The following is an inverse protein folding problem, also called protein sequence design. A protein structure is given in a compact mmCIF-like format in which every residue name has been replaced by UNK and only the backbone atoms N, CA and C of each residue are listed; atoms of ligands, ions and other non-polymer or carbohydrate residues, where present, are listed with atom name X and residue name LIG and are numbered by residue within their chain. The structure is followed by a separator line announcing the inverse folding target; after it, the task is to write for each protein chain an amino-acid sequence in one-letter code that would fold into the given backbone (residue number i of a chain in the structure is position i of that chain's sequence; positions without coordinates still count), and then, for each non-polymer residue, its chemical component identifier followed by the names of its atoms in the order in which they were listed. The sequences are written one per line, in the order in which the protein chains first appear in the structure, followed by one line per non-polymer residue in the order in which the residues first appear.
data_IF_692924594615
#
_entry.id   IF_692924594615
#
_cell.length_a   1.000
_cell.length_b   1.000
_cell.length_c   1.000
_cell.angle_alpha   90.00
_cell.angle_beta   90.00
_cell.angle_gamma   90.00
#
_symmetry.space_group_name_H-M   'P 1'
#
loop_
_entity.id
_entity.type
_entity.pdbx_description
1 polymer ?
#
# COMPACT_ATOMS: atom_id res chain seq x y z
N UNK A 1 5.11 20.28 10.20
CA UNK A 1 4.72 18.77 10.42
C UNK A 1 4.28 18.63 9.28
N UNK A 2 4.26 17.81 8.42
CA UNK A 2 4.01 17.17 7.39
C UNK A 2 3.14 16.62 7.54
N UNK A 3 1.40 16.21 6.81
CA UNK A 3 0.42 15.50 7.80
C UNK A 3 0.57 13.98 6.18
N UNK A 4 0.73 13.00 6.62
CA UNK A 4 0.17 11.95 6.07
C UNK A 4 -1.27 11.04 6.18
N UNK A 5 -1.86 11.09 4.91
CA UNK A 5 -3.51 10.48 4.86
C UNK A 5 -2.98 8.84 4.04
N UNK A 6 -3.36 7.78 4.80
CA UNK A 6 -2.94 6.60 4.41
C UNK A 6 -4.54 6.19 4.10
N UNK A 7 -4.51 5.72 2.62
CA UNK A 7 -6.00 5.34 2.40
C UNK A 7 -5.64 3.62 2.05
N UNK A 8 -6.18 2.74 2.91
CA UNK A 8 -6.39 1.41 3.11
C UNK A 8 -7.13 0.38 3.21
N UNK A 9 -7.12 -0.30 2.20
CA UNK A 9 -8.07 -1.25 2.00
C UNK A 9 -7.61 -2.63 0.49
N UNK A 10 -8.59 -3.99 0.14
CA UNK A 10 -8.54 -4.52 -0.66
C UNK A 10 -8.92 -4.06 -1.71
N UNK A 11 -8.85 -4.95 -2.78
CA UNK A 11 -8.98 -4.57 -4.11
C UNK A 11 -10.43 -4.44 -4.60
N UNK A 12 -11.08 -3.65 -4.82
CA UNK A 12 -13.03 -3.30 -4.87
C UNK A 12 -13.61 -2.35 -3.45
N UNK A 13 -13.03 -2.44 -2.46
CA UNK A 13 -13.70 -1.73 -1.38
C UNK A 13 -13.58 -0.51 -0.76
N UNK A 14 -14.13 -0.17 -2.59
CA UNK A 14 -13.83 1.89 -2.89
C UNK A 14 -12.88 2.77 -2.11
N UNK A 15 -11.22 1.71 -2.20
CA UNK A 15 -10.19 2.53 -2.17
C UNK A 15 -10.11 4.04 -3.35
N UNK A 16 -10.33 3.30 -4.65
CA UNK A 16 -10.28 4.20 -5.61
C UNK A 16 -11.30 5.57 -5.64
N UNK A 17 -12.53 5.04 -5.15
CA UNK A 17 -13.39 6.50 -4.79
C UNK A 17 -12.63 7.42 -4.07
N UNK A 18 -12.50 6.74 -2.83
CA UNK A 18 -12.17 7.85 -1.56
C UNK A 18 -10.36 8.22 -2.21
N UNK A 19 -9.75 7.54 -3.06
CA UNK A 19 -8.57 8.33 -3.42
C UNK A 19 -9.19 9.43 -4.66
N UNK A 20 -9.96 9.31 -5.44
CA UNK A 20 -10.27 10.19 -6.25
C UNK A 20 -10.82 11.30 -5.99
N UNK A 21 -11.37 11.11 -4.54
CA UNK A 21 -12.24 12.71 -3.54
C UNK A 21 -11.20 13.30 -3.64
N UNK A 22 -9.96 12.62 -2.65
CA UNK A 22 -9.05 13.06 -1.74
C UNK A 22 -8.41 13.86 -3.10
N UNK A 23 -8.41 13.38 -4.29
CA UNK A 23 -7.19 13.91 -5.04
C UNK A 23 -8.09 15.46 -5.85
N UNK A 24 -9.36 15.42 -5.19
CA UNK A 24 -10.21 16.37 -6.02
C UNK A 24 -9.79 17.68 -4.85
N UNK A 25 -9.84 16.88 -3.70
CA UNK A 25 -9.58 18.10 -2.76
C UNK A 25 -8.27 18.41 -2.55
N UNK A 26 -7.32 18.23 -3.43
CA UNK A 26 -6.06 18.80 -3.78
C UNK A 26 -4.89 17.85 -2.69
N UNK A 27 -4.62 16.30 -2.15
CA UNK A 27 -4.16 15.62 -1.55
C UNK A 27 -3.25 15.50 -2.77
N UNK A 28 -1.79 15.47 -2.23
CA UNK A 28 -0.87 15.14 -3.17
C UNK A 28 -0.48 13.98 -2.28
N UNK A 29 -0.53 12.34 -3.80
CA UNK A 29 -0.37 11.41 -3.77
C UNK A 29 0.68 10.94 -3.86
N UNK A 30 2.21 11.74 -4.13
CA UNK A 30 3.21 11.65 -4.92
C UNK A 30 3.64 11.20 -5.82
N UNK A 31 4.91 11.26 -6.85
CA UNK A 31 5.00 10.75 -8.18
C UNK A 31 5.08 9.85 -8.56
N UNK A 32 5.05 8.68 -7.47
CA UNK A 32 5.69 7.60 -7.49
C UNK A 32 4.92 5.97 -7.20
N UNK A 33 3.25 6.55 -8.75
CA UNK A 33 2.12 6.03 -8.84
C UNK A 33 2.04 4.83 -9.51
N UNK A 34 1.02 4.10 -9.38
CA UNK A 34 1.08 2.63 -10.57
C UNK A 34 0.93 3.09 -11.99
N UNK A 35 1.42 2.96 -12.87
CA UNK A 35 1.22 3.26 -14.20
C UNK A 35 -0.36 3.05 -14.87
N UNK A 36 -0.86 3.47 -15.37
CA UNK A 36 -1.81 3.23 -16.26
C UNK A 36 -2.16 1.93 -16.88
N UNK A 37 -2.67 1.07 -16.65
CA UNK A 37 -3.42 -0.57 -17.61
C UNK A 37 -4.71 -0.40 -18.12
N UNK A 38 -4.73 -1.36 -19.06
CA UNK A 38 -5.68 -1.59 -19.73
C UNK A 38 -7.36 -1.97 -18.31
N UNK A 39 -7.11 -2.33 -17.23
CA UNK A 39 -7.85 -2.34 -16.69
C UNK A 39 -8.54 -1.24 -15.93
N UNK A 40 -7.27 0.15 -15.82
CA UNK A 40 -7.82 1.00 -15.60
C UNK A 40 -6.52 2.50 -16.20
N UNK A 41 -7.23 2.93 -17.57
CA UNK A 41 -6.88 3.67 -18.29
C UNK A 41 -6.23 5.10 -17.72
N UNK A 42 -6.85 5.62 -16.63
CA UNK A 42 -6.89 6.54 -16.06
C UNK A 42 -5.53 6.56 -15.29
N UNK A 43 -5.18 5.69 -15.04
CA UNK A 43 -3.85 5.25 -13.65
C UNK A 43 -4.71 4.67 -12.38
N UNK A 44 -3.55 4.83 -11.20
CA UNK A 44 -3.88 4.06 -10.27
C UNK A 44 -3.29 4.74 -9.13
N UNK A 45 -4.08 5.10 -7.65
CA UNK A 45 -3.53 5.98 -7.02
C UNK A 45 -2.65 5.45 -6.02
N UNK A 46 -2.49 4.30 -6.12
CA UNK A 46 -1.40 3.37 -5.62
C UNK A 46 0.44 3.46 -5.24
N UNK A 47 0.66 4.17 -4.48
CA UNK A 47 2.12 3.81 -4.46
C UNK A 47 2.86 2.95 -4.87
N UNK A 48 4.00 2.66 -6.18
CA UNK A 48 4.39 1.51 -6.52
C UNK A 48 5.25 0.69 -5.71
N UNK A 49 6.17 1.45 -4.65
CA UNK A 49 6.97 0.58 -3.84
C UNK A 49 5.52 0.13 -2.80
N UNK A 50 5.06 0.50 -1.86
CA UNK A 50 4.44 0.76 -1.21
C UNK A 50 3.34 -0.41 -1.49
N UNK A 51 2.65 -0.80 -2.59
CA UNK A 51 1.97 -2.09 -2.92
C UNK A 51 2.95 -2.92 -3.38
N UNK A 52 4.02 -2.97 -3.73
CA UNK A 52 5.34 -4.14 -4.49
C UNK A 52 5.25 -4.91 -3.00
N UNK A 53 5.53 -3.75 -1.37
CA UNK A 53 5.54 -3.88 -0.29
C UNK A 53 4.56 -5.03 0.49
N UNK A 54 3.39 -4.65 0.26
CA UNK A 54 2.03 -5.71 0.57
C UNK A 54 2.14 -7.16 -0.35
N UNK A 55 2.22 -7.20 -1.87
CA UNK A 55 2.72 -8.28 -2.06
C UNK A 55 3.59 -8.97 -1.71
N UNK A 56 4.69 -8.59 -1.27
CA UNK A 56 5.72 -9.56 -0.59
C UNK A 56 4.99 -9.93 0.54
N UNK A 57 4.63 -8.92 1.91
CA UNK A 57 4.20 -9.88 2.73
C UNK A 57 3.26 -10.09 2.63
N UNK A 58 2.18 -10.56 1.71
CA UNK A 58 1.11 -11.95 2.22
C UNK A 58 1.76 -12.55 1.48
N UNK A 59 2.71 -12.89 0.26
CA UNK A 59 3.61 -13.73 -0.16
C UNK A 59 4.21 -14.83 0.90
N UNK A 60 5.18 -13.63 1.84
CA UNK A 60 5.80 -14.25 2.77
C UNK A 60 5.48 -14.97 3.82
N UNK A 61 3.37 -15.24 3.99
CA UNK A 61 3.35 -15.30 5.02
C UNK A 61 2.07 -16.87 4.22
N UNK A 62 2.42 -17.06 2.86
CA UNK A 62 1.84 -17.63 2.40
C UNK A 62 0.50 -17.53 1.36
N UNK A 63 0.11 -16.32 1.08
CA UNK A 63 -1.29 -16.09 1.13
C UNK A 63 -1.33 -14.79 0.00
N UNK A 64 -2.63 -14.62 -0.58
CA UNK A 64 -2.23 -13.54 -1.67
C UNK A 64 -3.53 -12.59 -1.07
N UNK A 65 -4.21 -11.23 -1.73
CA UNK A 65 -5.10 -10.64 -1.44
C UNK A 65 -5.93 -11.29 -2.36
N UNK A 66 -6.23 -12.44 -2.98
CA UNK A 66 -6.90 -13.03 -3.85
C UNK A 66 -7.99 -14.39 -2.65
N UNK A 67 -6.71 -14.24 -2.16
CA UNK A 67 -7.28 -15.88 -0.78
C UNK A 67 -8.71 -15.32 -0.33
N UNK A 68 -9.60 -16.17 -0.45
CA UNK A 68 -10.66 -16.71 0.55
C UNK A 68 -10.54 -16.70 1.84
N UNK A 69 -9.39 -17.23 2.12
CA UNK A 69 -8.92 -17.78 3.44
C UNK A 69 -8.40 -16.85 4.30
N UNK A 70 -9.06 -16.71 5.32
CA UNK A 70 -7.88 -15.48 6.30
C UNK A 70 -6.46 -15.90 6.35
N UNK A 71 -5.21 -15.58 6.48
CA UNK A 71 -4.26 -16.09 6.59
C UNK A 71 -3.74 -15.87 8.35
N UNK A 72 -3.80 -17.23 9.23
CA UNK A 72 -3.12 -17.12 10.38
C UNK A 72 -1.96 -16.13 10.23
N UNK A 73 -1.90 -14.84 10.30
CA UNK A 73 -1.27 -14.20 10.65
C UNK A 73 -0.30 -14.45 11.68
N UNK A 74 1.11 -14.44 11.90
CA UNK A 74 2.23 -15.22 12.74
C UNK A 74 1.58 -14.55 14.31
N UNK A 75 1.69 -15.18 15.14
CA UNK A 75 1.64 -14.96 16.61
C UNK A 75 2.28 -13.65 16.98
N UNK A 76 3.28 -12.74 16.51
CA UNK A 76 4.54 -12.25 16.64
C UNK A 76 4.30 -11.31 15.61
N UNK A 77 3.78 -11.05 14.94
CA UNK A 77 3.51 -10.14 13.75
C UNK A 77 3.62 -8.95 14.47
N UNK A 78 3.95 -7.64 14.32
CA UNK A 78 4.85 -7.46 13.32
C UNK A 78 6.32 -7.85 13.66
N UNK A 79 6.78 -8.24 14.69
CA UNK A 79 7.87 -8.48 15.31
C UNK A 79 8.96 -9.58 14.99
N UNK A 80 7.87 -10.23 14.34
CA UNK A 80 9.13 -11.70 13.66
C UNK A 80 10.18 -11.33 12.80
N UNK A 81 11.34 -12.00 12.64
CA UNK A 81 12.23 -11.45 12.35
C UNK A 81 11.97 -11.36 10.39
N UNK A 82 11.37 -12.39 10.38
CA UNK A 82 11.03 -12.37 8.67
C UNK A 82 9.79 -11.44 7.90
N UNK A 83 9.35 -10.54 8.98
CA UNK A 83 8.29 -9.43 8.72
C UNK A 83 8.81 -8.07 9.23
N UNK A 84 9.69 -8.22 9.98
CA UNK A 84 10.34 -7.00 10.88
C UNK A 84 10.84 -5.89 9.16
N UNK A 85 11.95 -6.90 8.40
CA UNK A 85 12.37 -6.16 7.45
C UNK A 85 11.41 -5.42 6.57
N UNK A 86 9.81 -5.60 6.43
CA UNK A 86 8.96 -5.40 5.44
C UNK A 86 8.62 -3.71 6.02
N UNK A 87 8.59 -3.90 7.16
CA UNK A 87 8.14 -3.05 8.21
C UNK A 87 9.05 -2.00 8.24
N UNK A 88 10.40 -2.15 7.95
CA UNK A 88 11.72 -1.28 8.11
C UNK A 88 11.85 -0.83 6.51
N UNK A 89 11.50 -1.56 5.95
CA UNK A 89 11.66 -1.19 4.18
C UNK A 89 9.83 0.56 4.03
N UNK A 90 8.88 0.09 4.37
CA UNK A 90 8.01 0.87 4.40
C UNK A 90 8.09 1.79 5.45
N UNK A 91 8.68 1.59 6.74
CA UNK A 91 9.06 3.32 6.88
C UNK A 91 10.30 4.10 6.18
N UNK A 92 11.09 3.61 5.69
CA UNK A 92 11.97 4.24 4.72
C UNK A 92 11.38 5.03 3.60
N UNK A 93 10.22 4.28 2.80
CA UNK A 93 9.63 4.55 2.03
C UNK A 93 8.92 5.92 2.61
N UNK A 94 8.21 5.72 3.52
CA UNK A 94 6.81 6.88 3.49
C UNK A 94 8.02 8.16 3.95
N UNK A 95 9.41 7.87 4.94
CA UNK A 95 10.25 9.09 5.36
C UNK A 95 10.70 9.49 4.31
N UNK A 96 10.81 9.11 3.30
CA UNK A 96 11.76 9.43 1.87
C UNK A 96 10.78 10.38 1.18
N UNK A 97 9.38 9.85 1.34
CA UNK A 97 8.51 10.52 0.82
C UNK A 97 7.94 11.93 1.29
N UNK A 98 8.20 11.83 2.41
CA UNK A 98 8.03 12.77 3.41
C UNK A 98 8.53 13.85 3.30
N UNK A 99 9.88 13.99 3.18
CA UNK A 99 11.19 14.54 3.20
C UNK A 99 10.96 15.32 1.93
N UNK A 100 10.83 14.76 0.91
CA UNK A 100 10.17 15.80 -0.09
C UNK A 100 9.46 17.21 0.29
#
# INVERSE_FOLDING_TARGET
MKRCVLVLGIPRSGTSAVSGLLNILGVYFGDNLINPSEANPKGFYEHVNLNTMHVYILSAIGTSWRDLKIPKLPIDWPENDRLKKYSDNIRNIIKADLAQ
#
